data_IF_334431899813
#
_entry.id   IF_334431899813
#
_cell.length_a   1.000
_cell.length_b   1.000
_cell.length_c   1.000
_cell.angle_alpha   90.00
_cell.angle_beta   90.00
_cell.angle_gamma   90.00
#
_symmetry.space_group_name_H-M   'P 1'
#
loop_
_entity.id
_entity.type
_entity.pdbx_description
1 polymer ?
#
# COMPACT_ATOMS: atom_id res chain seq x y z
N UNK A 1 46.81 -35.76 5.90
CA UNK A 1 45.93 -35.21 4.49
C UNK A 1 46.63 -35.84 3.20
N UNK A 2 45.86 -36.30 2.46
CA UNK A 2 46.41 -36.93 1.10
C UNK A 2 45.41 -36.10 0.31
N UNK A 3 46.09 -35.61 -1.10
CA UNK A 3 45.62 -34.73 -2.25
C UNK A 3 45.98 -35.49 -3.49
N UNK A 4 44.58 -35.84 -4.25
CA UNK A 4 44.98 -36.90 -5.04
C UNK A 4 44.19 -36.19 -6.41
N UNK A 5 45.28 -36.06 -7.78
CA UNK A 5 44.55 -35.11 -8.74
C UNK A 5 44.28 -36.09 -9.72
N UNK A 6 42.92 -36.60 -10.43
CA UNK A 6 42.71 -37.13 -10.88
C UNK A 6 41.35 -36.68 -12.15
N UNK A 7 41.59 -37.77 -13.26
CA UNK A 7 40.57 -37.73 -14.20
C UNK A 7 40.03 -38.92 -14.52
N UNK A 8 39.61 -39.68 -13.83
CA UNK A 8 38.99 -40.91 -13.29
C UNK A 8 37.56 -40.56 -12.70
N UNK A 9 36.48 -41.20 -13.42
CA UNK A 9 35.22 -40.55 -12.74
C UNK A 9 35.05 -41.79 -11.92
N UNK A 10 35.56 -42.28 -11.72
CA UNK A 10 34.74 -43.56 -10.54
C UNK A 10 35.50 -43.04 -9.58
N UNK A 11 36.66 -42.47 -8.56
CA UNK A 11 37.08 -41.71 -7.96
C UNK A 11 35.81 -40.18 -7.28
N UNK A 12 36.19 -39.57 -8.86
CA UNK A 12 34.62 -38.37 -8.42
C UNK A 12 33.82 -39.12 -7.90
N UNK A 13 32.92 -40.38 -7.77
CA UNK A 13 32.02 -40.65 -7.98
C UNK A 13 31.92 -41.40 -6.47
N UNK A 14 33.12 -42.23 -6.14
CA UNK A 14 33.52 -42.74 -4.60
C UNK A 14 33.58 -41.12 -3.61
N UNK A 15 34.02 -40.24 -4.27
CA UNK A 15 34.30 -38.90 -3.29
C UNK A 15 32.91 -38.17 -2.69
N UNK A 16 31.62 -38.97 -3.34
CA UNK A 16 29.98 -37.99 -3.10
C UNK A 16 29.56 -38.88 -2.28
N UNK A 17 29.90 -40.06 -2.23
CA UNK A 17 29.12 -41.38 -1.80
C UNK A 17 30.08 -41.46 -0.20
N UNK A 18 31.36 -40.94 0.16
CA UNK A 18 31.94 -41.41 0.89
C UNK A 18 32.22 -39.99 2.02
N UNK A 19 31.85 -39.46 2.76
CA UNK A 19 32.04 -38.51 4.02
C UNK A 19 33.86 -38.57 4.25
N UNK A 20 34.46 -38.94 4.28
CA UNK A 20 35.92 -39.28 4.79
C UNK A 20 36.54 -38.27 3.26
N UNK A 21 35.72 -38.36 2.06
CA UNK A 21 36.43 -37.78 1.23
C UNK A 21 35.62 -36.48 0.33
N UNK A 22 36.50 -35.77 -0.05
CA UNK A 22 35.70 -34.77 -0.82
C UNK A 22 36.25 -34.54 -2.26
N UNK A 23 35.73 -34.20 -2.93
CA UNK A 23 35.63 -33.33 -4.36
C UNK A 23 36.45 -32.46 -4.47
N UNK A 24 37.46 -31.90 -4.97
CA UNK A 24 37.83 -30.13 -5.47
C UNK A 24 37.72 -30.55 -7.09
N UNK A 25 37.71 -28.98 -7.67
CA UNK A 25 37.92 -28.54 -8.65
C UNK A 25 38.61 -27.60 -8.86
N UNK A 26 39.09 -27.18 -10.00
CA UNK A 26 39.64 -25.87 -10.33
C UNK A 26 38.74 -25.50 -11.34
N UNK A 27 38.29 -23.76 -10.91
CA UNK A 27 37.72 -23.24 -12.40
C UNK A 27 38.72 -22.90 -13.25
N UNK A 28 37.62 -23.31 -14.68
CA UNK A 28 38.40 -23.22 -15.84
C UNK A 28 37.80 -22.01 -16.57
N UNK A 29 38.02 -20.87 -17.38
CA UNK A 29 37.15 -20.24 -18.63
C UNK A 29 37.79 -20.72 -19.36
N UNK A 30 36.79 -21.59 -19.81
CA UNK A 30 36.17 -21.83 -21.63
C UNK A 30 36.36 -20.78 -22.45
N UNK A 31 35.56 -19.41 -22.46
CA UNK A 31 35.33 -18.72 -23.46
C UNK A 31 36.71 -17.72 -23.36
N UNK A 32 37.95 -18.04 -22.68
CA UNK A 32 39.39 -17.73 -23.07
C UNK A 32 40.09 -18.63 -23.06
N UNK A 33 39.70 -20.00 -22.61
CA UNK A 33 40.93 -20.80 -22.41
C UNK A 33 41.86 -20.85 -21.37
N UNK A 34 41.23 -19.87 -20.25
CA UNK A 34 42.58 -19.61 -19.23
C UNK A 34 42.03 -20.75 -17.65
N UNK A 35 42.88 -20.61 -17.02
CA UNK A 35 42.44 -21.00 -15.67
C UNK A 35 41.98 -20.07 -14.45
N UNK A 36 40.89 -19.72 -13.96
CA UNK A 36 41.07 -18.78 -12.94
C UNK A 36 41.82 -19.11 -11.72
N UNK A 37 42.55 -20.84 -11.62
CA UNK A 37 42.87 -20.57 -10.18
C UNK A 37 42.15 -20.80 -8.71
N UNK A 38 40.46 -20.90 -9.36
CA UNK A 38 40.22 -20.72 -7.87
C UNK A 38 39.43 -21.94 -7.49
N UNK A 39 39.64 -22.69 -6.76
CA UNK A 39 39.05 -23.71 -5.83
C UNK A 39 38.01 -24.08 -5.58
N UNK A 40 37.54 -24.78 -6.10
CA UNK A 40 35.89 -25.27 -5.65
C UNK A 40 35.83 -26.48 -4.67
N UNK A 41 35.58 -26.44 -3.64
CA UNK A 41 35.76 -26.92 -3.03
C UNK A 41 34.18 -28.27 -2.67
N UNK A 42 34.01 -29.94 -2.67
CA UNK A 42 33.14 -30.60 -2.28
C UNK A 42 32.14 -30.54 -3.92
N UNK A 43 32.88 -30.08 -4.75
CA UNK A 43 32.48 -29.76 -6.51
C UNK A 43 33.15 -30.75 -7.47
N UNK A 44 33.00 -31.75 -7.78
CA UNK A 44 34.06 -32.20 -9.13
C UNK A 44 33.56 -31.49 -10.36
N UNK A 45 35.55 -31.35 -10.68
CA UNK A 45 35.27 -30.53 -12.06
C UNK A 45 34.94 -31.22 -12.79
N UNK A 46 33.88 -30.15 -13.83
CA UNK A 46 33.77 -30.71 -14.92
C UNK A 46 34.74 -30.89 -16.12
N UNK A 47 34.60 -32.00 -16.66
CA UNK A 47 34.89 -32.36 -17.88
C UNK A 47 35.05 -31.85 -19.11
N UNK A 48 35.54 -30.59 -19.12
CA UNK A 48 35.78 -29.68 -20.48
C UNK A 48 36.49 -30.20 -21.88
N UNK A 49 36.80 -31.61 -21.92
CA UNK A 49 37.68 -32.05 -22.84
C UNK A 49 37.12 -31.35 -24.25
N UNK A 50 36.28 -31.79 -24.49
CA UNK A 50 35.18 -31.78 -26.31
C UNK A 50 34.93 -29.87 -26.52
N UNK A 51 34.67 -29.29 -25.44
CA UNK A 51 34.67 -27.63 -25.34
C UNK A 51 36.12 -27.07 -25.50
N UNK A 52 37.02 -27.42 -24.95
CA UNK A 52 38.71 -26.84 -25.54
C UNK A 52 38.99 -27.72 -26.83
N UNK A 53 39.02 -28.79 -27.26
CA UNK A 53 39.11 -29.47 -28.56
C UNK A 53 38.73 -29.23 -29.43
N UNK A 54 37.05 -28.77 -29.52
CA UNK A 54 35.99 -27.28 -30.30
C UNK A 54 37.09 -26.47 -30.55
N UNK A 55 37.23 -26.00 -29.50
CA UNK A 55 37.98 -24.58 -29.39
C UNK A 55 39.74 -24.32 -29.81
N UNK A 56 40.50 -25.82 -29.91
CA UNK A 56 42.00 -25.85 -30.45
C UNK A 56 41.62 -26.17 -31.91
N UNK A 57 40.48 -26.34 -32.61
CA UNK A 57 40.13 -26.03 -33.82
C UNK A 57 39.91 -27.35 -34.42
N UNK A 58 39.87 -28.79 -33.77
CA UNK A 58 39.47 -30.26 -34.05
C UNK A 58 38.05 -30.27 -34.38
N UNK A 59 37.95 -30.95 -35.90
CA UNK A 59 36.69 -30.44 -36.68
C UNK A 59 35.49 -31.37 -35.69
N UNK A 60 34.67 -30.75 -36.09
CA UNK A 60 33.17 -30.99 -35.29
C UNK A 60 32.69 -32.70 -35.74
N UNK A 61 33.30 -33.13 -36.81
CA UNK A 61 33.07 -34.31 -37.33
C UNK A 61 33.46 -35.41 -35.99
N UNK A 62 34.75 -34.96 -36.01
CA UNK A 62 35.61 -36.18 -35.12
C UNK A 62 34.86 -35.37 -33.65
N UNK A 63 34.64 -34.60 -33.34
CA UNK A 63 34.06 -34.60 -31.78
C UNK A 63 32.94 -35.48 -31.76
N UNK A 64 31.83 -35.07 -32.24
CA UNK A 64 30.30 -35.70 -32.43
C UNK A 64 30.71 -37.35 -32.58
N UNK A 65 31.42 -38.03 -33.62
CA UNK A 65 31.61 -38.85 -33.36
C UNK A 65 32.71 -39.98 -32.27
N UNK A 66 33.62 -38.70 -32.21
CA UNK A 66 34.22 -39.41 -30.08
C UNK A 66 33.21 -39.64 -29.38
N UNK A 67 32.16 -38.79 -29.37
CA UNK A 67 31.19 -38.52 -28.27
C UNK A 67 30.29 -39.64 -28.18
N UNK A 68 30.27 -40.27 -30.08
CA UNK A 68 29.62 -41.89 -29.49
C UNK A 68 30.07 -43.02 -29.15
N UNK A 69 31.11 -42.98 -28.96
CA UNK A 69 32.18 -44.05 -28.44
C UNK A 69 32.38 -44.07 -26.92
N UNK A 70 31.85 -42.62 -26.36
CA UNK A 70 31.44 -42.87 -24.42
C UNK A 70 30.45 -43.60 -24.02
N UNK A 71 30.75 -44.02 -23.28
CA UNK A 71 29.56 -45.06 -22.19
C UNK A 71 28.34 -43.82 -21.86
N UNK A 72 27.34 -44.11 -22.17
CA UNK A 72 26.36 -43.72 -21.64
C UNK A 72 25.61 -43.30 -20.60
N UNK A 73 26.45 -44.19 -19.72
CA UNK A 73 26.08 -43.91 -18.69
C UNK A 73 27.13 -42.81 -17.73
N UNK A 74 28.15 -42.41 -18.44
CA UNK A 74 29.25 -41.89 -18.49
C UNK A 74 28.73 -40.24 -18.84
N UNK A 75 28.26 -39.96 -19.96
CA UNK A 75 27.92 -38.82 -20.18
C UNK A 75 26.55 -38.36 -19.38
N UNK A 76 25.55 -39.10 -18.90
CA UNK A 76 24.39 -39.21 -18.39
C UNK A 76 25.37 -38.16 -17.01
N UNK A 77 25.95 -39.38 -16.05
CA UNK A 77 26.72 -38.57 -15.04
C UNK A 77 27.51 -37.35 -15.36
N UNK A 78 27.92 -37.25 -16.18
CA UNK A 78 28.71 -35.72 -16.46
C UNK A 78 28.15 -34.46 -16.97
N UNK A 79 26.66 -34.52 -17.62
CA UNK A 79 25.53 -33.78 -17.66
C UNK A 79 24.90 -33.29 -15.99
N UNK A 80 24.80 -34.41 -15.53
CA UNK A 80 24.08 -34.38 -14.58
C UNK A 80 25.30 -33.68 -13.34
N UNK A 81 26.90 -33.72 -13.36
CA UNK A 81 27.31 -32.69 -12.76
C UNK A 81 27.37 -31.21 -13.00
N UNK A 82 27.41 -31.13 -14.42
CA UNK A 82 27.62 -30.13 -14.93
C UNK A 82 26.05 -29.62 -14.68
N UNK A 83 24.89 -29.38 -14.30
CA UNK A 83 23.47 -28.89 -13.90
C UNK A 83 23.96 -28.82 -12.89
N UNK A 84 24.32 -28.94 -11.66
CA UNK A 84 25.01 -29.29 -10.36
C UNK A 84 25.98 -28.21 -10.30
N UNK A 85 27.09 -27.96 -11.06
CA UNK A 85 28.17 -27.04 -11.12
C UNK A 85 27.14 -25.61 -11.53
N UNK A 86 26.68 -25.63 -12.77
CA UNK A 86 25.51 -24.62 -12.95
C UNK A 86 25.09 -23.22 -12.04
N UNK A 87 24.19 -24.72 -11.03
CA UNK A 87 23.23 -24.23 -10.50
C UNK A 87 23.99 -23.36 -8.82
N UNK A 88 25.08 -23.94 -9.35
CA UNK A 88 25.96 -23.37 -7.52
C UNK A 88 26.29 -22.42 -7.55
N UNK A 89 27.12 -22.41 -8.88
CA UNK A 89 27.31 -20.72 -9.31
C UNK A 89 25.90 -19.88 -9.06
N UNK A 90 25.19 -20.11 -10.05
CA UNK A 90 24.00 -19.32 -9.87
C UNK A 90 23.31 -18.80 -8.34
N UNK A 91 23.22 -20.12 -7.41
CA UNK A 91 23.19 -20.00 -6.03
C UNK A 91 24.19 -19.03 -5.79
N UNK A 92 25.38 -19.12 -5.96
CA UNK A 92 26.55 -18.18 -4.84
C UNK A 92 26.17 -16.83 -5.38
N UNK A 93 25.93 -16.83 -6.24
CA UNK A 93 26.19 -15.55 -6.93
C UNK A 93 24.62 -14.89 -6.85
N UNK A 94 23.74 -15.59 -7.14
CA UNK A 94 22.25 -14.96 -5.90
C UNK A 94 22.60 -14.49 -4.82
N UNK A 95 22.98 -15.05 -3.80
CA UNK A 95 23.64 -15.11 -2.76
C UNK A 95 24.06 -14.16 -1.93
N UNK A 96 24.99 -13.70 -3.05
CA UNK A 96 26.22 -12.50 -2.82
C UNK A 96 25.02 -10.81 -3.15
N UNK A 97 24.28 -10.79 -4.80
CA UNK A 97 23.78 -9.71 -4.68
C UNK A 97 22.21 -9.83 -3.61
N UNK A 98 21.64 -11.23 -3.36
CA UNK A 98 20.43 -10.57 -2.31
C UNK A 98 21.09 -10.03 -0.90
N UNK A 99 22.52 -10.42 -0.39
CA UNK A 99 23.27 -10.05 0.54
C UNK A 99 23.39 -8.29 0.49
N UNK A 100 23.80 -7.98 -0.63
CA UNK A 100 24.18 -6.21 -0.87
C UNK A 100 22.93 -5.41 -1.06
N UNK A 101 21.54 -5.97 -1.42
CA UNK A 101 20.69 -5.70 -2.12
C UNK A 101 20.13 -5.64 -0.46
N UNK A 102 19.85 -6.76 0.55
CA UNK A 102 19.87 -6.52 1.86
C UNK A 102 20.15 -5.77 2.90
N UNK A 103 21.47 -5.02 2.56
CA UNK A 103 22.77 -4.21 3.02
C UNK A 103 21.95 -2.55 2.67
N UNK A 104 21.33 -2.52 1.27
CA UNK A 104 20.57 -1.74 0.46
C UNK A 104 19.08 -0.93 1.07
N UNK A 105 18.36 -2.33 1.51
CA UNK A 105 17.60 -2.24 2.29
C UNK A 105 17.17 -1.79 3.10
N UNK A 106 18.11 -2.33 4.13
CA UNK A 106 18.51 -1.63 5.48
C UNK A 106 19.00 -0.13 5.69
N UNK A 107 19.59 0.19 5.35
CA UNK A 107 20.16 1.38 4.78
C UNK A 107 18.89 2.31 4.70
N UNK A 108 18.70 1.77 3.88
CA UNK A 108 17.18 3.11 3.28
C UNK A 108 15.87 2.98 4.17
N UNK A 109 15.59 2.07 4.86
CA UNK A 109 14.77 1.79 5.89
C UNK A 109 15.29 2.87 7.33
N UNK A 110 16.67 2.58 7.37
CA UNK A 110 17.15 3.58 8.59
C UNK A 110 16.80 5.00 7.95
N UNK A 111 17.00 5.71 6.88
CA UNK A 111 16.98 6.57 6.84
C UNK A 111 15.24 6.83 6.30
N UNK A 112 14.58 5.96 6.21
CA UNK A 112 12.99 6.69 6.24
C UNK A 112 12.79 7.31 7.62
N UNK A 113 12.80 5.93 8.49
CA UNK A 113 12.53 6.09 9.88
C UNK A 113 13.41 7.29 10.37
N UNK A 114 14.39 8.00 9.93
CA UNK A 114 14.96 8.74 10.48
C UNK A 114 14.03 10.05 9.85
N UNK A 115 13.94 10.30 8.50
CA UNK A 115 13.07 11.00 8.18
C UNK A 115 11.85 11.62 8.87
N UNK A 116 11.01 10.18 8.77
CA UNK A 116 10.13 10.47 9.11
C UNK A 116 9.94 10.51 10.58
N UNK A 117 10.55 10.52 11.34
CA UNK A 117 10.88 10.76 13.32
C UNK A 117 11.19 12.03 12.78
N UNK A 118 11.93 12.90 12.19
CA UNK A 118 12.18 14.62 12.09
C UNK A 118 10.56 15.70 11.59
N UNK A 119 10.04 14.40 10.29
CA UNK A 119 9.05 14.94 9.68
C UNK A 119 7.57 15.22 11.11
N UNK A 120 7.51 14.17 11.93
CA UNK A 120 6.78 13.99 13.08
C UNK A 120 7.14 15.42 14.22
N UNK A 121 8.65 15.40 14.17
CA UNK A 121 8.53 16.64 15.19
C UNK A 121 8.66 18.00 14.63
N UNK A 122 8.91 18.34 13.62
CA UNK A 122 8.37 19.50 13.14
C UNK A 122 6.86 19.43 12.82
N UNK A 123 6.12 18.72 12.46
CA UNK A 123 4.95 18.57 12.78
C UNK A 123 4.05 19.24 13.96
N UNK A 124 4.44 18.57 14.91
CA UNK A 124 4.58 18.40 16.41
C UNK A 124 5.04 20.39 16.88
N UNK A 125 6.29 20.79 16.55
CA UNK A 125 6.93 22.06 16.63
C UNK A 125 6.02 23.21 16.14
N UNK A 126 5.16 23.11 14.51
CA UNK A 126 4.00 23.36 13.93
C UNK A 126 3.07 24.07 14.70
N UNK A 127 2.64 22.90 15.19
CA UNK A 127 1.06 23.15 15.61
C UNK A 127 1.47 23.52 17.11
N UNK A 128 2.76 23.42 18.09
CA UNK A 128 2.61 23.97 19.11
C UNK A 128 2.86 25.54 18.69
N UNK A 129 3.98 25.59 18.15
CA UNK A 129 4.41 26.64 17.97
C UNK A 129 2.32 27.51 16.98
N UNK A 130 1.85 27.19 16.39
CA UNK A 130 -0.16 27.35 16.07
C UNK A 130 -0.80 27.89 17.24
N UNK A 131 -0.62 26.61 18.53
CA UNK A 131 -1.44 26.72 19.40
C UNK A 131 -1.07 28.04 20.18
N UNK A 132 0.47 28.45 20.58
CA UNK A 132 1.01 29.08 21.29
C UNK A 132 0.46 30.79 20.45
N UNK A 133 0.95 30.87 19.52
CA UNK A 133 0.27 32.41 18.57
C UNK A 133 -1.55 32.48 18.77
N UNK A 134 -1.84 31.04 18.59
CA UNK A 134 -3.48 30.93 18.42
C UNK A 134 -3.72 31.74 20.70
N UNK A 135 -3.30 31.20 21.20
CA UNK A 135 -3.42 31.30 22.64
C UNK A 135 -3.30 32.66 23.22
N UNK A 136 -1.97 33.95 22.41
CA UNK A 136 -1.29 34.98 22.85
C UNK A 136 -2.38 35.86 21.73
N UNK A 137 -3.11 35.32 20.39
CA UNK A 137 -3.88 36.32 20.08
C UNK A 137 -5.43 36.49 20.77
N UNK A 138 -5.71 35.38 21.48
CA UNK A 138 -6.90 35.10 22.65
C UNK A 138 -6.78 35.65 23.22
N UNK A 139 -5.57 35.82 24.51
CA UNK A 139 -5.06 36.52 25.53
C UNK A 139 -5.06 38.15 25.12
N UNK A 140 -4.50 38.54 24.18
CA UNK A 140 -4.39 39.78 23.49
C UNK A 140 -5.97 40.49 23.17
N UNK A 141 -6.84 39.85 22.61
CA UNK A 141 -8.09 40.11 22.25
C UNK A 141 -9.12 39.94 23.94
N UNK A 142 -8.64 39.14 24.83
CA UNK A 142 -9.56 39.20 26.07
C UNK A 142 -9.27 40.32 27.23
N UNK A 143 -7.68 41.25 26.67
CA UNK A 143 -7.44 42.27 27.28
C UNK A 143 -7.75 43.21 26.85
N UNK A 144 -8.30 43.37 25.78
CA UNK A 144 -8.98 44.56 24.82
C UNK A 144 -10.43 44.59 25.73
N UNK A 145 -10.86 43.40 25.18
CA UNK A 145 -12.04 43.56 25.66
C UNK A 145 -12.74 43.94 27.17
N UNK A 146 -11.31 43.81 28.26
CA UNK A 146 -11.97 43.86 29.19
C UNK A 146 -11.29 45.10 29.67
N UNK A 147 -10.25 45.94 28.81
CA UNK A 147 -10.52 47.35 28.79
C UNK A 147 -11.52 48.16 28.11
N UNK A 148 -12.11 47.67 27.38
CA UNK A 148 -13.37 48.46 26.82
C UNK A 148 -14.24 48.03 27.76
N UNK A 149 -14.65 46.86 28.43
CA UNK A 149 -15.90 46.49 29.40
C UNK A 149 -15.53 47.55 30.03
N UNK A 150 -14.15 47.54 31.02
CA UNK A 150 -13.61 48.62 31.92
C UNK A 150 -14.29 50.27 31.67
N UNK A 151 -13.86 50.91 30.39
CA UNK A 151 -14.51 51.78 29.65
C UNK A 151 -15.92 52.30 29.52
N UNK A 152 -16.41 51.34 29.04
CA UNK A 152 -18.19 51.34 29.21
C UNK A 152 -18.66 51.63 30.76
N UNK A 153 -18.52 50.72 32.08
CA UNK A 153 -18.52 51.03 33.34
C UNK A 153 -18.41 52.42 33.54
N UNK A 154 -17.12 52.97 32.84
CA UNK A 154 -16.88 54.23 33.53
C UNK A 154 -18.23 55.55 33.20
N UNK A 155 -18.09 55.25 32.19
CA UNK A 155 -19.23 56.14 31.23
C UNK A 155 -20.21 55.82 31.59
N UNK A 156 -20.70 54.51 32.09
CA UNK A 156 -22.43 54.48 32.71
C UNK A 156 -22.43 54.64 33.98
N UNK A 157 -21.32 55.17 34.43
CA UNK A 157 -21.60 56.03 35.99
C UNK A 157 -22.00 57.11 35.62
N UNK A 158 -21.24 58.04 34.35
CA UNK A 158 -21.79 59.35 34.47
C UNK A 158 -22.87 59.28 33.39
N UNK A 159 -24.21 59.82 33.91
CA UNK A 159 -25.45 59.33 33.08
C UNK A 159 -25.97 60.35 31.94
N UNK A 160 -25.49 61.08 31.45
CA UNK A 160 -25.01 62.13 30.23
C UNK A 160 -25.00 61.51 28.66
N UNK A 161 -24.20 59.95 28.37
CA UNK A 161 -23.71 59.85 26.92
C UNK A 161 -23.63 59.10 26.66
N UNK A 162 -25.03 58.68 26.58
CA UNK A 162 -25.68 57.29 25.43
C UNK A 162 -24.89 57.09 24.22
N UNK A 163 -24.79 58.14 23.39
CA UNK A 163 -24.01 58.05 22.12
C UNK A 163 -22.76 57.20 22.61
N UNK A 164 -21.72 58.29 23.33
CA UNK A 164 -20.69 57.23 23.14
C UNK A 164 -20.37 55.84 23.22
N UNK A 165 -21.80 55.34 24.59
CA UNK A 165 -22.31 54.26 24.78
C UNK A 165 -22.11 53.18 23.71
N UNK A 166 -23.06 53.30 22.46
CA UNK A 166 -23.10 53.19 21.34
C UNK A 166 -22.10 52.60 20.54
N UNK A 167 -21.48 54.03 20.40
CA UNK A 167 -20.10 53.96 19.74
C UNK A 167 -19.18 52.73 20.25
N UNK A 168 -18.93 52.77 21.39
CA UNK A 168 -18.22 51.77 22.25
C UNK A 168 -18.54 49.98 22.11
N UNK A 169 -20.05 50.10 22.04
CA UNK A 169 -20.48 48.81 21.75
C UNK A 169 -20.84 48.11 20.33
N UNK A 170 -20.24 48.86 18.99
CA UNK A 170 -20.85 48.72 17.66
C UNK A 170 -18.58 48.68 17.95
N UNK A 171 -17.89 49.06 18.33
CA UNK A 171 -16.49 48.97 18.07
C UNK A 171 -16.59 47.87 18.75
N UNK A 172 -16.86 47.04 19.81
CA UNK A 172 -16.57 45.72 20.71
C UNK A 172 -17.19 44.98 19.68
N UNK A 173 -18.47 45.23 19.07
CA UNK A 173 -18.93 43.83 17.99
C UNK A 173 -18.62 44.35 17.04
N UNK A 174 -17.90 44.92 16.35
CA UNK A 174 -17.13 44.99 15.14
C UNK A 174 -15.71 44.28 15.45
N UNK A 175 -14.83 44.20 16.30
CA UNK A 175 -13.88 43.77 16.75
C UNK A 175 -14.23 42.30 17.10
N UNK A 176 -15.48 41.76 17.74
CA UNK A 176 -15.42 40.41 18.37
C UNK A 176 -15.87 39.98 16.62
N UNK A 177 -16.80 40.54 15.86
CA UNK A 177 -16.84 40.09 14.30
C UNK A 177 -15.48 39.90 13.50
N UNK A 178 -14.57 40.47 13.33
CA UNK A 178 -13.32 40.82 12.67
C UNK A 178 -12.29 39.57 13.22
N UNK A 179 -12.82 39.21 14.74
CA UNK A 179 -11.17 38.18 15.63
C UNK A 179 -12.07 36.92 15.49
N UNK A 180 -13.38 37.20 15.26
CA UNK A 180 -13.66 35.57 14.73
C UNK A 180 -13.60 35.13 13.71
N UNK A 181 -12.66 34.36 13.52
CA UNK A 181 -12.43 33.50 12.64
C UNK A 181 -13.76 32.43 12.43
N UNK A 182 -14.48 33.08 11.51
CA UNK A 182 -15.28 32.39 10.72
C UNK A 182 -14.95 31.70 9.85
N UNK A 183 -14.27 30.12 10.07
CA UNK A 183 -13.99 29.62 8.78
C UNK A 183 -14.65 28.90 7.82
N UNK A 184 -14.70 30.38 7.02
CA UNK A 184 -15.20 30.01 5.25
C UNK A 184 -13.64 29.56 5.01
N UNK A 185 -13.63 27.63 5.16
CA UNK A 185 -12.94 26.61 4.14
C UNK A 185 -13.67 27.04 3.53
N UNK A 186 -13.60 28.21 2.27
CA UNK A 186 -14.02 27.31 0.61
C UNK A 186 -13.09 26.73 0.19
N UNK A 187 -13.18 25.54 0.10
CA UNK A 187 -12.54 24.70 -0.41
C UNK A 187 -12.60 25.03 -2.30
N UNK A 188 -11.58 25.74 -2.69
CA UNK A 188 -11.67 25.79 -3.82
C UNK A 188 -11.13 24.37 -5.30
N UNK A 189 -11.75 23.93 -6.04
CA UNK A 189 -11.18 23.31 -7.16
C UNK A 189 -9.26 23.16 -7.07
N UNK A 190 -8.53 22.28 -7.05
CA UNK A 190 -6.92 22.07 -6.97
C UNK A 190 -6.77 22.08 -8.18
N UNK A 191 -7.86 21.87 -9.52
CA UNK A 191 -7.39 21.72 -10.97
C UNK A 191 -8.71 21.72 -11.67
N UNK A 192 -8.86 23.26 -11.79
CA UNK A 192 -10.18 23.25 -12.87
C UNK A 192 -10.21 23.38 -13.82
N UNK A 193 -11.71 22.85 -14.48
CA UNK A 193 -11.62 22.35 -15.47
C UNK A 193 -11.78 23.86 -16.93
N UNK A 194 -11.15 23.66 -18.18
CA UNK A 194 -11.49 25.00 -18.95
C UNK A 194 -12.82 24.91 -19.36
N UNK A 195 -13.05 25.91 -19.59
CA UNK A 195 -14.51 26.55 -20.15
C UNK A 195 -14.52 25.39 -21.52
N UNK A 196 -13.58 25.90 -22.69
CA UNK A 196 -14.26 24.76 -23.47
C UNK A 196 -14.10 23.36 -23.19
N UNK A 197 -14.04 22.58 -22.40
CA UNK A 197 -14.54 21.41 -21.42
C UNK A 197 -15.59 21.42 -20.88
N UNK A 198 -16.34 22.16 -21.01
CA UNK A 198 -17.45 22.28 -19.70
C UNK A 198 -18.82 21.94 -21.30
N UNK A 199 -19.11 20.91 -21.50
CA UNK A 199 -20.20 20.40 -22.48
C UNK A 199 -21.37 19.57 -21.44
N UNK A 200 -22.77 20.27 -22.36
CA UNK A 200 -23.74 19.32 -21.51
C UNK A 200 -23.18 17.62 -22.03
N UNK A 201 -24.12 16.70 -20.60
CA UNK A 201 -23.17 15.25 -20.40
C UNK A 201 -21.94 14.88 -20.06
N UNK A 202 -21.10 15.83 -19.93
CA UNK A 202 -19.75 15.37 -19.36
C UNK A 202 -19.90 15.72 -17.64
N UNK A 203 -19.01 14.28 -17.26
CA UNK A 203 -18.98 13.91 -16.03
C UNK A 203 -17.86 14.81 -15.29
N UNK A 204 -18.42 15.72 -13.82
CA UNK A 204 -17.67 16.06 -13.78
C UNK A 204 -17.71 16.14 -12.11
N UNK A 205 -16.14 16.58 -11.43
CA UNK A 205 -16.10 16.36 -9.81
C UNK A 205 -16.22 17.90 -9.33
N UNK A 206 -17.10 18.04 -8.36
CA UNK A 206 -17.71 18.50 -7.35
C UNK A 206 -17.14 18.91 -6.40
N UNK A 207 -15.90 19.56 -6.20
CA UNK A 207 -15.08 19.39 -4.66
C UNK A 207 -15.83 19.67 -3.50
N UNK A 208 -16.58 21.37 -3.54
CA UNK A 208 -17.46 21.52 -2.53
C UNK A 208 -18.60 20.44 -2.41
N UNK A 209 -18.29 19.77 -3.01
CA UNK A 209 -19.81 18.25 -2.77
C UNK A 209 -19.18 17.22 -2.57
N UNK A 210 -17.95 16.97 -2.96
CA UNK A 210 -16.89 15.52 -2.95
C UNK A 210 -17.66 14.61 -4.08
N UNK A 211 -18.44 14.98 -5.06
CA UNK A 211 -19.04 14.13 -6.08
C UNK A 211 -19.06 14.04 -6.89
N UNK A 212 -18.84 13.08 -7.91
CA UNK A 212 -19.53 13.14 -9.86
C UNK A 212 -20.84 13.67 -10.01
N UNK A 213 -21.08 14.46 -10.40
CA UNK A 213 -22.05 14.49 -11.34
C UNK A 213 -22.20 15.02 -13.16
N UNK A 214 -23.29 15.00 -13.47
CA UNK A 214 -23.04 15.48 -14.90
C UNK A 214 -23.86 16.73 -15.39
N UNK A 215 -23.00 17.30 -16.32
CA UNK A 215 -23.52 18.68 -16.48
C UNK A 215 -25.03 18.50 -17.50
N UNK A 216 -25.86 19.29 -17.27
CA UNK A 216 -27.15 19.25 -17.55
C UNK A 216 -27.70 20.39 -18.20
N UNK A 217 -26.66 21.43 -18.03
CA UNK A 217 -27.14 23.01 -18.52
C UNK A 217 -25.88 23.68 -19.11
N UNK A 218 -26.17 24.72 -19.83
CA UNK A 218 -24.92 25.21 -20.39
C UNK A 218 -24.76 26.34 -19.03
N UNK A 219 -23.11 27.40 -19.67
CA UNK A 219 -23.03 28.28 -18.58
C UNK A 219 -23.86 29.00 -18.40
N UNK A 220 -24.63 29.93 -17.39
CA UNK A 220 -25.27 30.58 -17.25
C UNK A 220 -24.89 32.14 -16.99
N UNK A 221 -24.84 33.35 -17.27
CA UNK A 221 -23.96 34.54 -17.10
C UNK A 221 -23.22 34.84 -15.81
N UNK A 222 -23.93 34.04 -14.85
CA UNK A 222 -23.36 33.90 -13.48
C UNK A 222 -22.07 33.19 -13.03
N UNK A 223 -21.41 32.30 -14.37
CA UNK A 223 -20.42 31.13 -14.33
C UNK A 223 -20.84 30.04 -13.40
N UNK A 224 -22.25 29.78 -13.63
CA UNK A 224 -22.61 28.72 -12.94
C UNK A 224 -23.58 27.71 -13.42
N UNK A 225 -23.03 26.51 -13.29
CA UNK A 225 -23.91 25.08 -14.00
C UNK A 225 -24.76 24.11 -13.50
N UNK A 226 -25.57 23.83 -14.04
CA UNK A 226 -26.77 22.80 -13.07
C UNK A 226 -26.14 21.60 -13.70
N UNK A 227 -25.95 20.79 -12.30
CA UNK A 227 -25.39 19.70 -12.56
C UNK A 227 -26.29 18.11 -11.56
N UNK A 228 -26.20 17.72 -12.51
CA UNK A 228 -27.28 16.37 -11.92
C UNK A 228 -26.51 15.39 -11.26
N UNK A 229 -26.91 15.27 -9.77
CA UNK A 229 -26.00 13.93 -8.77
C UNK A 229 -26.89 13.44 -8.57
N UNK A 230 -26.96 12.45 -9.01
CA UNK A 230 -27.69 10.98 -8.64
C UNK A 230 -29.18 11.46 -9.44
N UNK A 231 -29.96 11.38 -8.36
CA UNK A 231 -31.55 12.31 -8.94
C UNK A 231 -31.38 13.84 -8.46
N UNK A 232 -30.60 14.72 -7.93
CA UNK A 232 -30.94 15.68 -7.54
C UNK A 232 -30.28 16.43 -8.48
N UNK A 233 -30.97 17.87 -8.72
CA UNK A 233 -29.80 18.77 -9.89
C UNK A 233 -29.84 20.34 -9.15
N UNK A 234 -28.58 20.17 -8.89
CA UNK A 234 -28.15 21.17 -8.45
C UNK A 234 -27.15 22.13 -9.39
N UNK A 235 -27.05 23.41 -8.87
CA UNK A 235 -26.37 24.82 -9.75
C UNK A 235 -25.13 24.50 -9.19
N UNK A 236 -24.01 24.92 -9.57
CA UNK A 236 -22.77 24.68 -8.84
C UNK A 236 -21.73 25.90 -9.95
N UNK A 237 -21.04 26.70 -9.25
CA UNK A 237 -20.07 27.41 -9.41
C UNK A 237 -18.86 26.82 -10.10
N UNK A 238 -18.43 27.13 -11.60
CA UNK A 238 -16.84 26.51 -12.21
C UNK A 238 -16.11 26.62 -11.16
N UNK A 239 -15.93 27.21 -10.25
CA UNK A 239 -14.75 27.45 -9.63
C UNK A 239 -14.34 26.02 -8.42
N UNK A 240 -15.40 25.11 -8.68
CA UNK A 240 -16.04 24.07 -7.87
C UNK A 240 -15.56 22.54 -8.55
N UNK A 241 -15.61 22.99 -10.21
CA UNK A 241 -15.59 21.75 -11.04
C UNK A 241 -14.47 21.36 -11.28
N UNK A 242 -13.97 19.97 -11.47
CA UNK A 242 -12.80 19.18 -11.69
C UNK A 242 -13.14 17.79 -12.50
N UNK A 243 -11.67 18.05 -13.33
CA UNK A 243 -11.77 16.41 -14.19
C UNK A 243 -12.34 15.63 -13.33
N UNK A 244 -13.17 14.34 -13.69
CA UNK A 244 -13.50 12.86 -13.28
C UNK A 244 -12.34 12.57 -12.50
N UNK A 245 -12.55 11.87 -11.25
CA UNK A 245 -11.62 11.33 -10.69
C UNK A 245 -12.24 9.76 -10.96
N UNK A 246 -11.23 9.02 -11.67
CA UNK A 246 -11.14 7.63 -12.24
C UNK A 246 -10.78 6.98 -11.09
N UNK A 247 -12.30 6.52 -10.14
CA UNK A 247 -12.60 5.67 -9.68
C UNK A 247 -13.26 4.47 -10.32
N UNK A 248 -13.11 3.52 -10.94
CA UNK A 248 -13.54 2.62 -11.22
C UNK A 248 -14.89 2.26 -10.64
N UNK A 249 -15.78 2.66 -10.95
CA UNK A 249 -17.38 1.81 -10.47
C UNK A 249 -17.94 2.49 -11.65
N UNK A 250 -17.81 1.46 -12.83
CA UNK A 250 -19.08 1.35 -13.80
C UNK A 250 -20.16 0.13 -12.78
N UNK A 251 -21.07 0.47 -12.52
CA UNK A 251 -22.10 -0.52 -11.94
C UNK A 251 -23.55 0.22 -12.92
N UNK A 252 -23.91 -0.49 -14.13
CA UNK A 252 -24.96 -0.74 -14.99
C UNK A 252 -26.41 -0.57 -14.00
N UNK A 253 -27.54 1.02 -14.62
CA UNK A 253 -28.96 0.57 -14.79
C UNK A 253 -29.37 -0.64 -13.74
N UNK A 254 -30.34 -0.46 -12.73
CA UNK A 254 -31.51 -1.03 -12.65
C UNK A 254 -32.02 0.33 -11.61
N UNK A 255 -33.19 -0.05 -12.09
CA UNK A 255 -34.83 0.77 -11.47
C UNK A 255 -34.78 1.20 -10.09
N UNK A 256 -34.55 2.07 -9.69
CA UNK A 256 -35.19 2.44 -8.25
C UNK A 256 -36.91 2.01 -7.81
N UNK A 257 -37.44 1.37 -7.48
CA UNK A 257 -38.59 1.23 -6.29
C UNK A 257 -38.80 2.20 -5.30
N UNK A 258 -38.94 2.91 -5.03
CA UNK A 258 -39.03 3.78 -3.51
C UNK A 258 -39.47 2.92 -2.50
N UNK A 259 -38.40 3.09 -1.58
CA UNK A 259 -39.52 2.93 -0.28
C UNK A 259 -38.18 3.79 0.96
N UNK A 260 -38.82 4.86 1.51
CA UNK A 260 -37.94 5.84 2.25
C UNK A 260 -38.28 4.82 4.13
N UNK A 261 -37.23 4.59 4.36
CA UNK A 261 -37.19 4.16 5.82
C UNK A 261 -35.73 4.25 6.37
N UNK A 262 -35.51 4.52 7.30
CA UNK A 262 -34.23 4.34 7.97
C UNK A 262 -32.83 4.59 7.31
N UNK A 263 -32.22 5.65 7.30
CA UNK A 263 -31.20 6.38 7.35
C UNK A 263 -30.20 5.98 8.51
N UNK A 264 -29.48 5.24 8.51
CA UNK A 264 -27.98 4.54 9.54
C UNK A 264 -26.94 4.16 8.83
N UNK A 265 -27.43 3.50 7.46
CA UNK A 265 -25.72 2.62 7.07
C UNK A 265 -25.48 3.83 6.29
N UNK A 266 -24.08 3.91 7.33
CA UNK A 266 -22.66 3.83 6.52
C UNK A 266 -22.43 2.60 5.67
N UNK A 267 -22.36 3.28 4.35
CA UNK A 267 -21.45 2.03 3.81
C UNK A 267 -21.07 0.92 4.64
N UNK A 268 -21.32 -0.16 4.59
CA UNK A 268 -20.82 -1.63 5.46
C UNK A 268 -19.74 -1.85 4.82
N UNK A 269 -18.60 -1.63 4.98
CA UNK A 269 -17.24 -2.49 4.34
C UNK A 269 -17.52 -4.01 4.05
N UNK A 270 -17.01 -4.74 2.88
CA UNK A 270 -17.80 -5.84 2.67
C UNK A 270 -16.15 -6.19 3.27
N UNK A 271 -15.45 -6.06 4.58
CA UNK A 271 -14.11 -6.55 4.57
C UNK A 271 -13.55 -5.96 5.77
N UNK A 272 -13.05 -6.39 6.85
CA UNK A 272 -12.23 -6.37 8.11
C UNK A 272 -10.91 -7.09 8.46
N UNK A 273 -10.20 -6.28 8.20
CA UNK A 273 -8.64 -6.66 8.36
C UNK A 273 -7.67 -6.38 10.03
N UNK A 274 -7.62 -7.92 10.23
CA UNK A 274 -6.95 -8.09 11.71
C UNK A 274 -6.35 -8.67 12.18
N UNK A 275 -4.99 -8.09 10.74
CA UNK A 275 -3.71 -8.73 11.24
C UNK A 275 -3.01 -7.71 12.21
N UNK A 276 -2.03 -8.28 12.82
CA UNK A 276 -1.48 -8.30 14.05
C UNK A 276 -2.18 -7.83 15.33
N UNK A 277 -3.60 -8.36 15.47
CA UNK A 277 -4.33 -8.43 16.84
C UNK A 277 -4.27 -10.03 17.57
N UNK A 278 -4.09 -10.07 18.82
CA UNK A 278 -4.54 -10.88 19.42
C UNK A 278 -5.48 -11.93 19.42
N UNK A 279 -5.74 -13.25 20.20
CA UNK A 279 -7.14 -13.48 19.82
C UNK A 279 -8.46 -13.09 20.22
N UNK A 280 -8.12 -12.12 21.52
CA UNK A 280 -9.17 -11.83 22.48
C UNK A 280 -9.99 -10.04 21.97
N UNK A 281 -8.65 -9.62 20.94
CA UNK A 281 -8.76 -8.17 20.61
C UNK A 281 -9.72 -8.60 19.24
N UNK A 282 -9.38 -9.38 18.76
CA UNK A 282 -10.07 -9.86 17.19
C UNK A 282 -11.23 -10.07 17.35
N UNK A 283 -12.19 -11.24 18.25
CA UNK A 283 -13.25 -11.48 18.27
C UNK A 283 -14.54 -10.47 18.57
N UNK A 284 -14.38 -9.54 19.57
CA UNK A 284 -14.87 -8.63 19.32
C UNK A 284 -15.31 -7.62 18.43
N UNK A 285 -14.26 -7.38 17.72
CA UNK A 285 -14.43 -6.67 16.06
C UNK A 285 -15.01 -7.49 14.90
N UNK A 286 -15.17 -8.95 14.68
CA UNK A 286 -15.65 -9.89 14.10
C UNK A 286 -16.89 -9.95 14.59
N UNK A 287 -17.44 -10.14 15.59
CA UNK A 287 -19.16 -9.58 15.40
C UNK A 287 -19.43 -8.68 15.73
N UNK A 288 -18.88 -7.19 16.25
CA UNK A 288 -19.39 -5.88 15.31
C UNK A 288 -19.46 -5.90 13.79
N UNK A 289 -18.63 -6.32 13.27
CA UNK A 289 -18.76 -6.56 11.71
C UNK A 289 -19.63 -7.43 11.68
N UNK A 290 -19.51 -8.62 11.64
CA UNK A 290 -20.82 -9.49 11.40
C UNK A 290 -22.50 -8.54 11.60
N UNK A 291 -22.33 -8.02 12.75
CA UNK A 291 -23.47 -7.01 12.80
C UNK A 291 -23.65 -6.59 11.63
N UNK A 292 -22.80 -5.32 11.64
CA UNK A 292 -22.73 -5.03 10.45
C UNK A 292 -23.28 -5.10 9.19
N UNK A 293 -22.38 -6.20 8.57
CA UNK A 293 -22.61 -6.90 7.38
C UNK A 293 -24.65 -7.43 7.16
N UNK A 294 -24.81 -8.53 8.28
CA UNK A 294 -26.33 -8.60 8.68
C UNK A 294 -27.06 -7.54 8.29
N UNK A 295 -26.96 -6.22 9.33
CA UNK A 295 -27.69 -5.01 8.97
C UNK A 295 -27.58 -4.63 7.72
N UNK A 296 -26.65 -4.28 7.11
CA UNK A 296 -26.26 -4.04 5.77
C UNK A 296 -26.90 -5.09 4.87
N UNK A 297 -27.46 -6.30 5.38
CA UNK A 297 -27.61 -7.14 3.78
C UNK A 297 -26.74 -7.45 2.82
N UNK A 298 -25.22 -7.94 3.55
CA UNK A 298 -25.05 -8.30 2.65
C UNK A 298 -24.68 -9.71 2.73
N UNK A 299 -24.64 -10.57 1.61
CA UNK A 299 -24.53 -12.03 1.10
C UNK A 299 -22.93 -12.55 1.61
N UNK A 300 -22.06 -11.68 0.89
CA UNK A 300 -20.73 -12.27 1.41
C UNK A 300 -19.82 -11.38 2.10
N UNK A 301 -19.00 -11.44 2.98
CA UNK A 301 -17.92 -10.43 3.68
C UNK A 301 -17.00 -11.23 3.55
N UNK A 302 -15.49 -10.54 4.03
CA UNK A 302 -14.56 -10.69 4.12
C UNK A 302 -13.74 -10.72 5.23
N UNK A 303 -12.90 -11.39 6.01
CA UNK A 303 -12.58 -11.42 7.27
C UNK A 303 -10.76 -11.66 6.79
N UNK A 304 -9.82 -10.75 6.80
CA UNK A 304 -8.38 -10.95 6.78
C UNK A 304 -7.86 -11.25 8.19
N UNK A 305 -7.19 -12.03 8.39
CA UNK A 305 -6.33 -12.48 9.61
C UNK A 305 -5.24 -13.00 9.33
N UNK A 306 -4.30 -13.17 7.85
CA UNK A 306 -3.07 -13.04 7.83
C UNK A 306 -2.51 -14.81 7.57
N UNK A 307 -1.55 -15.11 7.40
CA UNK A 307 -1.02 -16.47 6.97
C UNK A 307 -0.45 -17.09 8.18
N UNK A 308 0.60 -16.42 8.91
CA UNK A 308 0.96 -16.40 10.30
C UNK A 308 1.01 -17.70 11.10
N UNK A 309 1.13 -17.98 12.62
CA UNK A 309 0.63 -19.08 12.67
C UNK A 309 -0.11 -20.56 12.98
N UNK A 310 -1.43 -19.26 12.18
CA UNK A 310 -2.46 -19.98 12.17
C UNK A 310 -3.77 -20.22 13.12
N UNK A 311 -3.27 -19.36 14.53
CA UNK A 311 -4.36 -19.22 15.46
C UNK A 311 -5.34 -18.52 15.54
N UNK A 312 -5.35 -17.43 14.85
CA UNK A 312 -6.39 -16.48 14.61
C UNK A 312 -7.33 -16.92 13.66
N UNK A 313 -6.88 -17.62 12.73
CA UNK A 313 -7.64 -18.21 11.84
C UNK A 313 -8.60 -19.64 12.19
N UNK A 314 -7.68 -20.52 13.25
CA UNK A 314 -8.78 -21.02 14.08
C UNK A 314 -9.53 -20.85 14.94
N UNK A 315 -9.10 -19.50 15.87
CA UNK A 315 -10.25 -18.78 16.59
C UNK A 315 -10.95 -18.31 15.77
N UNK A 316 -11.56 -17.32 14.86
CA UNK A 316 -12.09 -17.02 13.93
C UNK A 316 -13.18 -18.18 13.49
N UNK A 317 -12.71 -19.12 12.73
CA UNK A 317 -13.24 -20.28 12.18
C UNK A 317 -14.04 -20.88 13.21
N UNK A 318 -13.63 -21.10 14.82
CA UNK A 318 -14.53 -21.63 15.47
C UNK A 318 -15.40 -21.04 16.11
N UNK A 319 -15.32 -19.81 16.16
CA UNK A 319 -16.34 -18.55 16.41
C UNK A 319 -16.94 -18.45 15.40
N UNK A 320 -17.33 -18.36 14.41
CA UNK A 320 -18.10 -18.67 13.04
C UNK A 320 -18.90 -20.02 13.06
N UNK A 321 -18.24 -21.12 13.53
CA UNK A 321 -19.11 -22.12 14.04
C UNK A 321 -20.47 -22.15 14.28
N UNK A 322 -20.13 -21.44 15.81
CA UNK A 322 -21.19 -20.99 16.83
C UNK A 322 -22.38 -20.05 16.47
N UNK A 323 -21.83 -19.19 15.36
CA UNK A 323 -22.57 -17.79 15.02
C UNK A 323 -24.20 -18.29 14.13
N UNK A 324 -25.49 -18.30 14.48
CA UNK A 324 -26.35 -18.46 13.62
C UNK A 324 -26.67 -17.87 12.64
N UNK A 325 -25.85 -16.48 12.48
CA UNK A 325 -25.83 -15.60 11.33
C UNK A 325 -25.35 -15.82 10.09
N UNK A 326 -24.44 -16.95 10.22
CA UNK A 326 -23.47 -17.75 9.31
C UNK A 326 -24.50 -18.50 8.37
N UNK A 327 -24.56 -18.35 7.37
CA UNK A 327 -25.08 -19.71 6.51
C UNK A 327 -23.75 -20.73 5.80
N UNK A 328 -22.80 -20.09 5.84
CA UNK A 328 -21.48 -20.92 5.29
C UNK A 328 -19.99 -20.39 5.75
N UNK A 329 -19.21 -20.95 5.89
CA UNK A 329 -17.90 -20.12 5.63
C UNK A 329 -16.51 -20.69 5.03
N UNK A 330 -15.79 -20.36 4.43
CA UNK A 330 -14.51 -20.96 3.32
C UNK A 330 -13.42 -20.38 3.54
N UNK A 331 -12.53 -21.03 3.18
CA UNK A 331 -11.01 -19.83 3.06
C UNK A 331 -11.17 -19.15 2.00
N UNK A 332 -10.02 -18.20 1.60
CA UNK A 332 -9.94 -18.04 0.61
C UNK A 332 -9.75 -18.73 -0.70
N UNK A 333 -10.00 -18.22 -1.70
CA UNK A 333 -9.28 -18.89 -3.27
C UNK A 333 -8.31 -17.89 -3.82
N UNK A 334 -7.09 -18.77 -4.71
CA UNK A 334 -6.67 -17.77 -5.79
C UNK A 334 -6.72 -16.65 -6.17
N UNK A 335 -6.25 -15.22 -5.12
CA UNK A 335 -6.87 -14.10 -6.02
C UNK A 335 -7.75 -13.38 -4.84
N UNK A 336 -8.00 -14.10 -4.03
CA UNK A 336 -8.74 -13.90 -2.65
C UNK A 336 -7.72 -13.45 -0.96
N UNK A 337 -6.67 -13.89 -1.17
CA UNK A 337 -5.75 -14.16 0.09
C UNK A 337 -5.60 -15.32 0.38
N UNK A 338 -5.70 -16.82 -0.44
CA UNK A 338 -5.69 -17.68 0.30
C UNK A 338 -6.31 -18.46 1.62
N UNK A 339 -4.97 -18.97 2.12
CA UNK A 339 -5.24 -18.92 3.73
C UNK A 339 -5.12 -18.18 4.45
N UNK A 340 -4.85 -16.63 4.37
CA UNK A 340 -5.09 -15.58 5.18
C UNK A 340 -5.88 -14.94 5.42
N UNK A 341 -7.30 -15.20 4.56
CA UNK A 341 -8.45 -14.69 4.35
C UNK A 341 -9.56 -15.91 4.87
N UNK A 342 -10.85 -15.40 5.25
CA UNK A 342 -11.55 -16.27 5.86
C UNK A 342 -12.92 -15.19 5.10
N UNK A 343 -13.78 -16.49 3.45
CA UNK A 343 -15.18 -15.90 3.87
C UNK A 343 -16.18 -16.16 4.46
N UNK A 344 -17.08 -15.57 4.35
CA UNK A 344 -18.31 -15.85 5.10
C UNK A 344 -19.29 -15.55 4.08
N UNK A 345 -20.45 -16.59 4.32
CA UNK A 345 -22.30 -16.32 3.60
C UNK A 345 -22.80 -15.85 4.93
N UNK A 346 -23.30 -14.73 4.62
CA UNK A 346 -25.02 -14.25 5.73
C UNK A 346 -25.81 -15.00 5.35
N UNK A 347 -26.77 -15.29 6.54
CA UNK A 347 -28.00 -15.94 6.31
C UNK A 347 -29.25 -14.75 5.74
#
# INVERSE_FOLDING_TARGET
MTVATTHYQELKRYAILNENVQNASVEFDIENLKPTYRLLLGIPGKSNAFAISKKLGIKKEIIDRAKTLMDKNDVEFEELLKQIYDDKINIESTKQQIEKNLNQVELLRKNLERDDSKLKQQERDIIDKAKTEARDILLDAKDEATKIINEMRQIENESENIDKLNDLRNTLNTSIKNKSIEEKVENFAVNPIPIDLIKIGQKVYITNLEQNGIIVSNINKSKEVQIQIGTIKTKVNIKYLELPRNIKNDLTKTEIKSNPRVSKTKTANSEINLIGLTVDEALPLVDKFIDDCFLAKLQTARIVHGKGTGKLRQAIQSHLKNNKRIKSYRTGTYGEGEMGVTIIELT
#
